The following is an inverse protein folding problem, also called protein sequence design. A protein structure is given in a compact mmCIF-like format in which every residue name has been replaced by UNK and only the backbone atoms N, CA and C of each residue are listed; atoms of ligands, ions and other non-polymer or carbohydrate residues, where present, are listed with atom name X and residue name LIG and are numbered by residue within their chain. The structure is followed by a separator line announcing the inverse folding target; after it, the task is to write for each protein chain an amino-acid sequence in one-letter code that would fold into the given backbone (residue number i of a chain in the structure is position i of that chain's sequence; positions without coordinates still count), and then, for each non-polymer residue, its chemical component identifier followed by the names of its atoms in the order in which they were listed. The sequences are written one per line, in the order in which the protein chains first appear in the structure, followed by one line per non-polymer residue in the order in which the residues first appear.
data_IF_848704715987
#
_entry.id   IF_848704715987
#
_cell.length_a   1.000
_cell.length_b   1.000
_cell.length_c   1.000
_cell.angle_alpha   90.00
_cell.angle_beta   90.00
_cell.angle_gamma   90.00
#
_symmetry.space_group_name_H-M   'P 1'
#
loop_
_entity.id
_entity.type
_entity.pdbx_description
1 polymer ?
#
# COMPACT_ATOMS: atom_id res chain seq x y z
N UNK A 1 10.64 19.49 -0.74
CA UNK A 1 11.06 21.24 -0.30
C UNK A 1 9.84 21.79 0.16
N UNK A 2 9.43 22.98 1.12
CA UNK A 2 8.56 23.33 1.89
C UNK A 2 7.37 23.82 0.85
N UNK A 3 7.18 23.77 -0.12
CA UNK A 3 6.59 23.94 -0.95
C UNK A 3 5.08 22.97 -0.94
N UNK A 4 5.13 21.45 -0.38
CA UNK A 4 4.45 20.61 -0.17
C UNK A 4 3.11 20.55 1.34
N UNK A 5 4.64 21.50 1.95
CA UNK A 5 3.65 21.57 3.50
C UNK A 5 2.88 22.81 3.77
N UNK A 6 3.45 23.85 2.94
CA UNK A 6 2.11 24.74 2.60
C UNK A 6 1.38 24.53 2.33
N UNK A 7 0.69 23.80 1.10
CA UNK A 7 -0.65 23.26 0.77
C UNK A 7 -1.41 22.56 1.52
N UNK A 8 -1.07 22.31 2.84
CA UNK A 8 -1.47 21.25 3.32
C UNK A 8 -2.27 22.19 4.69
N UNK A 9 -1.49 23.20 4.47
CA UNK A 9 -1.99 24.99 5.55
C UNK A 9 -2.72 25.18 4.88
N UNK A 10 -2.84 25.61 4.25
CA UNK A 10 -3.48 26.78 2.89
C UNK A 10 -5.06 26.06 2.34
N UNK A 11 -4.76 25.29 2.35
CA UNK A 11 -6.25 24.17 1.18
C UNK A 11 -7.74 23.93 1.70
N UNK A 12 -8.47 24.82 1.64
CA UNK A 12 -10.35 24.52 1.77
C UNK A 12 -10.78 23.89 2.57
N UNK A 13 -11.61 24.17 3.71
CA UNK A 13 -12.98 23.90 3.85
C UNK A 13 -13.53 24.14 3.02
N UNK A 14 -14.00 22.64 2.22
CA UNK A 14 -14.66 22.46 1.02
C UNK A 14 -16.46 22.52 1.39
N UNK A 15 -16.84 23.07 0.79
CA UNK A 15 -18.45 22.68 1.28
C UNK A 15 -19.04 21.09 1.11
N UNK A 16 -19.14 20.60 2.31
CA UNK A 16 -19.90 19.18 2.36
C UNK A 16 -21.22 18.93 1.24
N UNK A 17 -21.51 20.13 1.06
CA UNK A 17 -22.59 19.69 0.16
C UNK A 17 -21.88 19.89 -1.55
N UNK A 18 -21.51 20.52 -2.09
CA UNK A 18 -20.80 20.69 -2.98
C UNK A 18 -20.38 19.15 -3.13
N UNK A 19 -19.64 18.55 -2.06
CA UNK A 19 -19.16 17.45 -1.76
C UNK A 19 -20.21 16.12 -2.13
N UNK A 20 -20.85 16.39 -1.31
CA UNK A 20 -21.86 15.33 -1.94
C UNK A 20 -22.26 15.45 -3.21
N UNK A 21 -22.99 16.70 -3.80
CA UNK A 21 -23.09 16.91 -5.39
C UNK A 21 -22.43 16.35 -6.13
N UNK A 22 -21.05 16.34 -5.96
CA UNK A 22 -20.06 15.87 -6.93
C UNK A 22 -20.22 14.36 -6.83
N UNK A 23 -20.09 13.93 -5.42
CA UNK A 23 -20.32 12.47 -5.00
C UNK A 23 -21.44 11.62 -5.70
N UNK A 24 -22.58 12.61 -6.00
CA UNK A 24 -24.03 12.09 -6.50
C UNK A 24 -23.61 11.94 -8.09
N UNK A 25 -22.78 12.75 -8.86
CA UNK A 25 -22.80 13.13 -10.05
C UNK A 25 -21.56 11.90 -10.34
N UNK A 26 -20.53 11.76 -9.89
CA UNK A 26 -19.65 10.43 -10.44
C UNK A 26 -20.38 9.29 -10.24
N UNK A 27 -21.10 9.34 -9.34
CA UNK A 27 -21.86 7.73 -9.50
C UNK A 27 -23.27 7.64 -9.77
N UNK A 28 -23.74 8.93 -10.37
CA UNK A 28 -25.08 9.16 -11.65
C UNK A 28 -24.16 8.26 -12.82
N UNK A 29 -22.68 9.16 -13.40
CA UNK A 29 -21.93 8.53 -14.34
C UNK A 29 -22.02 7.15 -14.27
N UNK A 30 -21.27 6.40 -13.53
CA UNK A 30 -21.05 5.04 -13.16
C UNK A 30 -21.80 3.91 -12.95
N UNK A 31 -23.18 4.12 -12.71
CA UNK A 31 -24.26 3.24 -12.48
C UNK A 31 -24.54 3.11 -14.21
N UNK A 32 -24.34 2.24 -14.81
CA UNK A 32 -24.61 1.87 -15.81
C UNK A 32 -24.94 0.20 -15.77
N UNK A 33 -24.86 -0.69 -14.66
CA UNK A 33 -25.17 -1.81 -14.26
C UNK A 33 -26.41 -2.10 -13.59
N UNK A 34 -27.12 -3.55 -13.81
CA UNK A 34 -27.96 -3.68 -13.36
C UNK A 34 -28.26 -3.48 -11.95
N UNK A 35 -28.92 -3.18 -10.64
CA UNK A 35 -29.00 -2.89 -9.59
C UNK A 35 -28.77 -3.93 -8.59
N UNK A 36 -28.10 -4.24 -7.89
CA UNK A 36 -27.91 -5.09 -6.28
C UNK A 36 -29.38 -6.48 -6.72
N UNK A 37 -28.55 -7.71 -7.12
CA UNK A 37 -29.12 -9.06 -7.50
C UNK A 37 -29.16 -9.45 -5.78
N UNK A 38 -30.61 -9.97 -5.82
CA UNK A 38 -31.20 -10.59 -4.73
C UNK A 38 -30.42 -12.15 -4.56
N UNK A 39 -30.39 -13.11 -3.66
CA UNK A 39 -29.76 -14.08 -3.29
C UNK A 39 -30.61 -15.18 -4.60
N UNK A 40 -31.87 -14.80 -5.32
CA UNK A 40 -32.50 -15.72 -5.77
C UNK A 40 -32.52 -15.52 -7.14
N UNK A 41 -32.13 -14.34 -7.29
CA UNK A 41 -30.96 -13.69 -8.87
C UNK A 41 -30.13 -15.05 -9.72
N UNK A 42 -30.59 -15.29 -10.73
CA UNK A 42 -29.33 -16.50 -11.13
C UNK A 42 -28.20 -16.22 -11.37
N UNK A 43 -28.11 -14.66 -11.78
CA UNK A 43 -27.04 -13.69 -12.00
C UNK A 43 -26.16 -13.23 -10.47
N UNK A 44 -26.60 -13.90 -9.15
CA UNK A 44 -26.20 -13.36 -8.07
C UNK A 44 -24.70 -13.66 -8.27
N UNK A 45 -24.52 -14.36 -8.48
CA UNK A 45 -22.19 -14.71 -8.00
C UNK A 45 -22.29 -14.09 -8.98
N UNK A 46 -22.31 -14.21 -10.65
CA UNK A 46 -22.13 -13.01 -11.52
C UNK A 46 -21.94 -11.89 -10.95
N UNK A 47 -22.97 -11.01 -10.46
CA UNK A 47 -22.99 -9.83 -10.03
C UNK A 47 -21.93 -9.33 -8.40
N UNK A 48 -22.17 -10.72 -7.31
CA UNK A 48 -21.36 -10.13 -6.17
C UNK A 48 -19.87 -10.12 -6.81
N UNK A 49 -19.89 -11.11 -7.37
CA UNK A 49 -17.99 -11.13 -7.54
C UNK A 49 -17.77 -9.79 -8.54
N UNK A 50 -18.28 -9.22 -9.62
CA UNK A 50 -17.98 -7.96 -10.28
C UNK A 50 -17.74 -6.99 -9.31
N UNK A 51 -18.70 -7.17 -8.04
CA UNK A 51 -18.72 -5.92 -7.33
C UNK A 51 -17.95 -6.22 -6.06
N UNK A 52 -16.92 -7.08 -5.71
CA UNK A 52 -16.26 -7.56 -4.73
C UNK A 52 -15.27 -6.90 -4.50
N UNK A 53 -14.31 -6.15 -4.17
CA UNK A 53 -13.28 -6.01 -3.58
C UNK A 53 -11.98 -6.67 -3.21
N UNK A 54 -12.72 -8.05 -2.34
CA UNK A 54 -11.85 -8.73 -1.79
C UNK A 54 -11.99 -10.00 -2.83
N UNK A 55 -12.34 -10.13 -4.01
CA UNK A 55 -12.87 -10.80 -4.74
C UNK A 55 -11.51 -10.68 -6.41
N UNK A 56 -11.68 -9.27 -6.59
CA UNK A 56 -10.75 -8.48 -7.98
C UNK A 56 -8.96 -8.57 -6.71
N UNK A 57 -9.38 -8.40 -5.51
CA UNK A 57 -8.29 -8.78 -4.98
C UNK A 57 -7.38 -10.61 -4.96
N UNK A 58 -8.32 -11.23 -4.00
CA UNK A 58 -8.31 -12.36 -4.73
C UNK A 58 -7.86 -13.25 -5.95
N UNK A 59 -7.86 -12.50 -7.20
CA UNK A 59 -7.99 -13.01 -8.20
C UNK A 59 -6.42 -12.30 -8.99
N UNK A 60 -6.02 -11.23 -8.57
CA UNK A 60 -5.28 -9.95 -9.29
C UNK A 60 -3.39 -11.15 -8.92
N UNK A 61 -3.30 -11.65 -8.02
CA UNK A 61 -2.35 -13.06 -7.96
C UNK A 61 -2.13 -13.63 -9.23
N UNK A 62 -3.35 -14.44 -9.61
CA UNK A 62 -3.37 -15.26 -11.27
C UNK A 62 -2.73 -14.69 -12.36
N UNK A 63 -3.24 -13.23 -12.22
CA UNK A 63 -3.16 -12.01 -13.31
C UNK A 63 -1.95 -11.37 -13.18
N UNK A 64 -1.13 -11.20 -12.63
CA UNK A 64 0.31 -10.86 -12.80
C UNK A 64 1.32 -12.23 -12.67
N UNK A 65 1.11 -13.24 -12.23
CA UNK A 65 1.38 -14.47 -12.76
C UNK A 65 1.46 -14.38 -14.28
N UNK A 66 0.80 -14.82 -15.17
CA UNK A 66 0.19 -15.01 -16.25
C UNK A 66 0.94 -13.49 -17.04
N UNK A 67 1.03 -12.14 -16.62
CA UNK A 67 1.69 -11.01 -17.09
C UNK A 67 3.57 -11.75 -17.09
N UNK A 68 3.88 -12.32 -16.02
CA UNK A 68 5.10 -12.08 -15.45
C UNK A 68 5.95 -13.52 -16.34
N UNK A 69 4.84 -14.30 -16.48
CA UNK A 69 5.45 -15.88 -17.51
C UNK A 69 5.13 -15.40 -18.86
N UNK A 70 4.18 -14.11 -19.44
CA UNK A 70 4.68 -13.86 -20.96
C UNK A 70 6.11 -12.75 -20.84
N UNK A 71 6.35 -12.22 -19.87
CA UNK A 71 7.70 -11.41 -19.92
C UNK A 71 9.00 -12.21 -19.85
N UNK A 72 8.32 -13.32 -18.70
CA UNK A 72 10.04 -14.61 -18.46
C UNK A 72 10.12 -14.95 -20.06
N UNK A 73 9.55 -15.40 -20.94
CA UNK A 73 9.44 -16.29 -21.77
C UNK A 73 10.51 -15.29 -22.89
N UNK A 74 10.66 -14.43 -22.80
CA UNK A 74 12.06 -13.23 -23.76
C UNK A 74 13.21 -12.92 -22.93
N UNK A 75 13.36 -13.35 -21.68
CA UNK A 75 14.51 -12.68 -20.76
C UNK A 75 15.94 -13.89 -20.47
N UNK A 76 16.80 -13.04 -20.25
CA UNK A 76 17.78 -13.93 -20.30
C UNK A 76 17.70 -14.45 -18.62
N UNK A 77 17.95 -15.44 -18.01
CA UNK A 77 18.22 -15.53 -16.57
C UNK A 77 19.29 -14.69 -15.82
N UNK A 78 18.68 -14.02 -14.37
CA UNK A 78 19.62 -12.97 -14.11
C UNK A 78 20.55 -13.62 -13.68
N UNK A 79 21.97 -12.43 -14.27
CA UNK A 79 23.39 -13.20 -14.00
C UNK A 79 23.34 -13.59 -12.10
N UNK A 80 24.74 -14.31 -11.83
CA UNK A 80 24.73 -14.72 -10.59
C UNK A 80 25.42 -13.49 -9.97
N UNK A 81 25.34 -13.11 -8.86
CA UNK A 81 25.96 -11.97 -8.06
C UNK A 81 27.36 -12.00 -7.96
N UNK A 82 27.91 -11.35 -8.42
CA UNK A 82 29.31 -11.05 -7.71
C UNK A 82 30.05 -11.08 -6.13
N UNK A 83 30.94 -11.86 -5.83
CA UNK A 83 31.23 -12.67 -4.48
C UNK A 83 31.49 -10.89 -3.97
N UNK A 84 30.50 -10.50 -2.34
CA UNK A 84 30.51 -9.32 -1.63
C UNK A 84 29.97 -8.41 -2.32
N UNK A 85 28.96 -8.06 -3.65
CA UNK A 85 27.87 -7.12 -3.73
C UNK A 85 27.17 -7.45 -2.84
N UNK A 86 26.59 -6.31 -1.82
CA UNK A 86 25.95 -5.97 -0.73
C UNK A 86 24.16 -6.38 -1.48
N UNK A 87 23.38 -7.10 -0.95
CA UNK A 87 21.83 -7.13 -1.49
C UNK A 87 21.30 -5.68 -1.23
N UNK A 88 20.71 -5.41 -1.90
CA UNK A 88 19.91 -4.40 -2.12
C UNK A 88 18.04 -4.28 -2.67
N UNK A 89 17.60 -4.57 -1.87
CA UNK A 89 15.85 -4.63 -2.12
C UNK A 89 15.10 -3.43 -2.34
N UNK A 90 14.70 -3.39 -2.91
CA UNK A 90 13.30 -2.24 -3.29
C UNK A 90 12.12 -2.89 -2.95
N UNK A 91 11.46 -2.34 -2.07
CA UNK A 91 10.14 -2.10 -2.08
C UNK A 91 9.32 -0.67 -2.69
N UNK A 92 8.41 -1.31 -3.43
CA UNK A 92 7.33 -0.09 -4.06
C UNK A 92 6.40 -0.53 -3.77
N UNK A 93 5.65 0.25 -3.66
CA UNK A 93 3.73 0.54 -3.26
C UNK A 93 3.31 1.94 -3.44
N UNK A 94 2.38 1.84 -4.49
CA UNK A 94 1.48 2.78 -4.80
C UNK A 94 0.93 3.73 -3.64
N UNK A 95 0.73 4.91 -4.15
CA UNK A 95 0.10 5.77 -3.09
C UNK A 95 -1.36 5.69 -2.94
N UNK A 96 -1.91 5.54 -2.22
CA UNK A 96 -3.28 5.15 -1.33
C UNK A 96 -4.20 4.60 -2.99
N UNK A 97 -3.41 3.76 -3.52
CA UNK A 97 -4.03 3.29 -5.54
C UNK A 97 -5.67 3.09 -5.30
N UNK A 98 -6.85 2.58 -4.67
CA UNK A 98 -8.31 3.21 -5.63
C UNK A 98 -8.47 4.53 -5.83
N UNK A 99 -7.99 5.03 -4.40
CA UNK A 99 -7.97 6.79 -4.73
C UNK A 99 -7.26 7.93 -5.89
N UNK A 100 -6.50 6.99 -6.19
CA UNK A 100 -5.10 7.48 -7.30
C UNK A 100 -6.13 7.61 -8.11
N UNK A 101 -6.17 6.30 -8.65
CA UNK A 101 -6.85 5.84 -9.80
C UNK A 101 -8.05 6.23 -10.48
N UNK A 102 -8.73 6.21 -9.17
CA UNK A 102 -10.36 7.31 -9.35
C UNK A 102 -10.07 8.57 -9.81
N UNK A 103 -8.76 9.41 -9.43
CA UNK A 103 -8.64 11.16 -9.47
C UNK A 103 -7.94 10.79 -10.89
N UNK A 104 -7.50 10.19 -11.33
CA UNK A 104 -7.07 10.22 -12.79
C UNK A 104 -8.25 10.10 -13.61
N UNK A 105 -7.39 11.95 -14.51
CA UNK A 105 -8.44 12.38 -15.52
C UNK A 105 -9.65 13.30 -14.86
N UNK A 106 -9.85 13.48 -13.31
CA UNK A 106 -11.09 14.27 -13.06
C UNK A 106 -10.31 15.12 -12.10
N UNK A 107 -9.99 16.18 -12.89
CA UNK A 107 -9.29 17.81 -12.40
C UNK A 107 -10.54 18.23 -10.86
N UNK A 108 -11.72 17.91 -11.27
CA UNK A 108 -12.87 18.14 -9.76
C UNK A 108 -12.76 17.58 -8.52
N UNK A 109 -11.72 16.39 -8.59
CA UNK A 109 -11.08 15.76 -7.88
C UNK A 109 -9.70 16.15 -7.13
N UNK A 110 -9.62 17.57 -7.70
CA UNK A 110 -7.87 17.73 -7.52
C UNK A 110 -8.41 18.41 -6.34
N UNK A 111 -6.88 18.32 -4.91
CA UNK A 111 -7.30 18.71 -3.56
C UNK A 111 -8.36 18.97 -2.80
N UNK A 112 -8.90 17.39 -3.18
CA UNK A 112 -10.38 17.10 -2.26
C UNK A 112 -10.21 15.70 -1.71
N UNK A 113 -10.50 15.64 -0.62
CA UNK A 113 -10.31 14.30 0.35
C UNK A 113 -11.18 13.70 -0.43
N UNK A 114 -10.48 12.42 -0.44
CA UNK A 114 -11.77 11.12 -1.56
C UNK A 114 -11.15 10.33 -0.73
N UNK A 115 -12.17 9.30 -0.96
CA UNK A 115 -12.75 7.87 -0.37
C UNK A 115 -13.07 6.55 -1.64
N UNK A 116 -12.79 6.14 -1.88
CA UNK A 116 -13.62 4.60 -2.10
C UNK A 116 -14.07 3.58 -1.65
N UNK A 117 -15.55 3.67 -2.04
CA UNK A 117 -16.38 2.78 -1.04
C UNK A 117 -17.83 2.40 -1.86
N UNK A 118 -18.44 1.72 -1.77
CA UNK A 118 -19.66 0.77 -2.58
C UNK A 118 -20.68 1.72 -1.95
N UNK A 119 -21.33 2.71 -0.78
CA UNK A 119 -21.87 3.38 -0.56
C UNK A 119 -21.30 4.63 -0.20
N UNK A 120 -22.54 5.61 -0.64
CA UNK A 120 -22.36 7.03 -0.26
C UNK A 120 -23.40 7.47 1.44
N UNK A 121 -24.13 5.83 1.62
CA UNK A 121 -24.92 6.66 2.93
C UNK A 121 -23.83 7.37 4.08
N UNK A 122 -24.83 8.01 4.81
CA UNK A 122 -24.16 8.81 5.91
C UNK A 122 -24.09 7.86 6.82
N UNK A 123 -25.25 7.13 7.09
CA UNK A 123 -24.80 5.92 7.59
C UNK A 123 -25.17 4.70 7.11
N UNK A 124 -24.03 4.13 6.52
CA UNK A 124 -23.61 2.87 5.72
C UNK A 124 -22.29 2.47 6.57
N UNK A 125 -22.60 1.04 6.64
CA UNK A 125 -21.68 0.13 7.09
C UNK A 125 -20.62 -0.45 5.87
N UNK A 126 -21.01 0.20 4.84
CA UNK A 126 -19.50 0.27 3.90
C UNK A 126 -18.25 0.19 4.02
N UNK A 127 -17.35 -0.22 3.60
CA UNK A 127 -15.83 -0.27 4.71
C UNK A 127 -15.43 0.73 3.73
N UNK A 128 -14.29 1.74 3.63
CA UNK A 128 -13.54 2.49 2.99
C UNK A 128 -12.29 1.85 2.21
N UNK A 129 -12.41 1.39 1.11
CA UNK A 129 -10.79 0.26 0.57
C UNK A 129 -9.95 1.41 0.50
N UNK A 130 -9.96 2.87 0.17
CA UNK A 130 -8.73 3.55 0.00
C UNK A 130 -9.52 5.37 0.05
N UNK A 131 -8.63 5.99 0.57
CA UNK A 131 -8.65 7.12 1.57
C UNK A 131 -7.43 7.24 0.51
N UNK A 132 -7.26 8.89 -0.06
CA UNK A 132 -6.03 9.80 -0.17
C UNK A 132 -6.13 10.81 0.88
N UNK A 133 -4.22 10.86 0.89
CA UNK A 133 -4.00 11.55 1.79
C UNK A 133 -4.51 12.35 3.09
N UNK A 134 -5.23 13.25 2.02
CA UNK A 134 -5.72 14.64 2.64
C UNK A 134 -7.40 13.68 3.46
N UNK A 135 -7.69 12.94 2.95
CA UNK A 135 -8.90 12.17 4.02
C UNK A 135 -8.14 11.22 4.89
N UNK A 136 -6.87 11.20 5.16
CA UNK A 136 -6.06 10.10 6.38
C UNK A 136 -5.46 11.71 6.99
N UNK A 137 -5.21 12.52 6.36
CA UNK A 137 -5.07 13.79 7.46
C UNK A 137 -6.38 14.26 8.11
N UNK A 138 -7.35 13.75 8.02
CA UNK A 138 -8.48 13.85 8.56
C UNK A 138 -8.91 12.83 9.82
N UNK A 139 -8.05 11.94 9.57
CA UNK A 139 -8.26 10.45 10.16
C UNK A 139 -8.94 9.44 9.65
N UNK A 140 -9.25 9.93 8.39
CA UNK A 140 -9.95 8.37 8.10
C UNK A 140 -9.16 7.46 7.49
N UNK A 141 -9.61 5.94 7.17
CA UNK A 141 -8.41 5.22 7.05
C UNK A 141 -9.12 4.09 5.88
N UNK A 142 -8.53 3.18 5.58
CA UNK A 142 -8.92 2.09 5.45
C UNK A 142 -9.50 1.23 6.29
N UNK A 143 -10.55 0.18 5.92
CA UNK A 143 -11.50 -0.55 6.74
C UNK A 143 -12.36 0.07 7.76
N UNK A 144 -12.29 1.32 8.09
CA UNK A 144 -13.42 2.17 8.58
C UNK A 144 -14.59 2.07 8.02
N UNK A 145 -15.46 2.08 8.65
CA UNK A 145 -17.33 2.51 8.51
C UNK A 145 -17.33 3.48 6.89
N UNK A 146 -18.37 3.78 6.60
CA UNK A 146 -18.10 5.29 5.64
C UNK A 146 -18.98 6.24 6.50
N UNK A 147 -19.82 5.57 7.83
CA UNK A 147 -20.65 6.76 8.83
C UNK A 147 -19.68 7.08 9.44
N UNK A 148 -18.45 6.60 9.97
CA UNK A 148 -17.06 7.05 10.44
C UNK A 148 -16.35 8.47 9.88
N UNK A 149 -15.90 7.21 8.73
CA UNK A 149 -15.06 8.25 7.75
C UNK A 149 -15.98 9.84 7.75
N UNK A 150 -17.04 10.19 7.56
CA UNK A 150 -18.02 10.80 7.01
C UNK A 150 -17.79 11.74 8.09
N UNK A 151 -18.16 11.24 9.74
CA UNK A 151 -17.46 12.04 10.69
C UNK A 151 -17.01 12.59 11.30
N UNK A 152 -15.47 11.85 10.59
CA UNK A 152 -14.33 12.71 10.58
C UNK A 152 -14.00 13.75 9.58
N UNK A 153 -14.48 13.84 8.34
CA UNK A 153 -13.99 14.33 7.04
C UNK A 153 -15.32 14.68 6.29
N UNK A 154 -16.10 15.77 7.06
CA UNK A 154 -17.46 16.09 6.47
C UNK A 154 -17.38 16.17 4.98
N UNK A 155 -16.78 16.58 4.42
CA UNK A 155 -16.55 17.31 2.77
C UNK A 155 -15.95 15.90 2.07
N UNK A 156 -15.69 15.21 2.66
CA UNK A 156 -15.62 13.91 1.98
C UNK A 156 -16.45 13.14 0.24
N UNK A 157 -15.31 13.52 0.31
CA UNK A 157 -16.36 12.62 -1.86
C UNK A 157 -15.42 11.55 -1.89
N UNK A 158 -16.91 10.68 -1.95
CA UNK A 158 -17.01 8.91 -2.20
C UNK A 158 -17.39 8.79 -3.42
N UNK A 159 -16.13 8.08 -3.95
CA UNK A 159 -16.66 7.34 -5.22
C UNK A 159 -16.76 6.08 -5.43
N UNK A 160 -17.74 5.26 -6.62
CA UNK A 160 -17.58 3.85 -6.65
C UNK A 160 -16.25 3.18 -7.02
N UNK A 161 -16.18 1.88 -7.14
CA UNK A 161 -14.95 1.07 -7.39
C UNK A 161 -14.90 1.05 -8.87
N UNK A 162 -13.71 1.52 -9.77
CA UNK A 162 -13.59 0.91 -11.17
C UNK A 162 -12.88 -0.01 -11.55
N UNK A 163 -12.98 -1.35 -11.06
CA UNK A 163 -12.06 -2.24 -11.21
C UNK A 163 -11.42 -2.28 -12.71
N UNK A 164 -11.81 -2.44 -13.84
CA UNK A 164 -11.64 -2.19 -14.93
C UNK A 164 -10.05 -1.38 -15.11
N UNK A 165 -10.10 -0.37 -14.08
CA UNK A 165 -8.70 1.17 -14.27
C UNK A 165 -8.14 0.27 -13.44
N UNK A 166 -8.24 -0.24 -12.73
CA UNK A 166 -7.23 -0.99 -10.70
C UNK A 166 -6.70 -1.74 -11.88
N UNK A 167 -7.01 -2.51 -12.63
CA UNK A 167 -6.36 -3.55 -13.44
C UNK A 167 -5.69 -3.21 -14.30
N UNK A 168 -5.97 -2.26 -15.32
CA UNK A 168 -5.29 -2.07 -16.47
C UNK A 168 -3.80 -1.21 -15.57
N UNK A 169 -4.18 -0.06 -14.76
CA UNK A 169 -3.24 0.41 -13.64
C UNK A 169 -1.96 -0.57 -13.66
N UNK A 170 -2.41 -2.01 -12.68
CA UNK A 170 -1.69 -2.10 -12.26
C UNK A 170 -0.82 -3.21 -13.13
N UNK A 171 -1.58 -3.83 -14.27
CA UNK A 171 -0.47 -4.69 -15.43
C UNK A 171 0.26 -3.60 -15.41
N UNK A 172 -0.16 -2.10 -15.75
CA UNK A 172 1.03 -0.76 -16.07
C UNK A 172 2.33 -1.34 -15.40
N UNK A 173 2.29 -0.57 -14.13
CA UNK A 173 3.08 -0.76 -13.25
C UNK A 173 4.12 -2.18 -12.97
N UNK A 174 2.91 -3.28 -13.46
CA UNK A 174 4.03 -4.34 -12.81
C UNK A 174 5.31 -4.04 -14.34
N UNK A 175 4.44 -4.44 -15.75
CA UNK A 175 5.74 -4.07 -16.47
C UNK A 175 6.42 -3.08 -16.62
N UNK A 176 6.02 -1.86 -15.94
CA UNK A 176 7.54 -0.99 -16.04
C UNK A 176 8.27 -1.60 -14.66
N UNK A 177 7.75 -2.32 -13.73
CA UNK A 177 8.87 -3.01 -12.80
C UNK A 177 9.81 -4.23 -13.29
N UNK A 178 9.16 -4.99 -14.20
CA UNK A 178 10.18 -5.75 -14.72
C UNK A 178 10.89 -5.36 -15.56
N UNK A 179 10.77 -3.90 -16.39
CA UNK A 179 11.62 -3.60 -17.42
C UNK A 179 13.03 -3.29 -16.73
N UNK A 180 12.98 -3.34 -15.95
CA UNK A 180 14.35 -2.71 -14.58
C UNK A 180 15.13 -4.43 -13.99
N UNK A 181 14.11 -4.98 -13.92
CA UNK A 181 14.97 -6.68 -13.83
C UNK A 181 13.83 -7.47 -13.57
N UNK A 182 14.17 -8.98 -13.90
CA UNK A 182 13.75 -10.24 -13.78
C UNK A 182 13.33 -10.13 -12.25
N UNK A 183 13.93 -9.85 -11.20
CA UNK A 183 13.80 -10.16 -10.25
C UNK A 183 12.80 -9.46 -8.85
N UNK A 184 11.40 -10.39 -9.86
CA UNK A 184 10.20 -9.06 -9.29
C UNK A 184 9.65 -9.77 -8.33
N UNK A 185 9.44 -10.09 -7.25
CA UNK A 185 8.23 -10.79 -6.63
C UNK A 185 6.92 -9.49 -5.79
N UNK A 186 5.55 -9.60 -6.65
CA UNK A 186 4.44 -9.32 -6.66
C UNK A 186 3.69 -9.55 -5.05
N UNK A 187 3.18 -8.67 -4.33
CA UNK A 187 2.44 -8.94 -2.89
C UNK A 187 1.28 -8.26 -3.20
N UNK A 188 1.08 -7.56 -4.01
CA UNK A 188 -0.38 -7.12 -4.17
C UNK A 188 -0.54 -6.87 -5.80
N UNK A 189 -1.73 -6.37 -6.06
CA UNK A 189 -2.43 -5.29 -7.23
C UNK A 189 -1.61 -4.35 -7.27
N UNK A 190 -0.56 -3.66 -6.40
CA UNK A 190 -0.56 -2.58 -6.15
C UNK A 190 1.71 -2.41 -5.46
N UNK A 191 1.49 -3.46 -4.69
CA UNK A 191 2.60 -3.33 -3.96
C UNK A 191 3.89 -4.93 -4.43
N UNK A 192 5.03 -4.56 -4.68
CA UNK A 192 5.86 -5.47 -5.19
C UNK A 192 7.59 -5.40 -4.49
N UNK A 193 8.30 -6.14 -4.44
CA UNK A 193 9.99 -6.12 -3.95
C UNK A 193 10.32 -5.89 -5.21
N UNK A 194 11.59 -5.85 -5.72
CA UNK A 194 12.53 -5.89 -6.67
C UNK A 194 13.40 -6.14 -5.84
N UNK A 195 14.55 -7.33 -6.43
CA UNK A 195 15.94 -7.43 -6.40
C UNK A 195 16.50 -6.53 -6.81
N UNK A 196 17.28 -5.15 -6.80
CA UNK A 196 17.98 -4.69 -7.54
C UNK A 196 19.75 -4.54 -7.54
N UNK A 197 19.82 -5.65 -6.71
CA UNK A 197 21.53 -6.08 -6.18
C UNK A 197 22.26 -6.22 -7.94
N UNK A 198 23.37 -5.01 -7.26
CA UNK A 198 24.13 -4.95 -8.56
C UNK A 198 23.32 -4.00 -10.22
N UNK A 199 22.27 -3.87 -9.76
CA UNK A 199 21.73 -2.87 -11.40
C UNK A 199 22.47 -1.64 -11.67
N UNK A 200 22.38 -1.06 -10.23
CA UNK A 200 23.05 0.17 -10.44
C UNK A 200 23.97 0.33 -9.20
N UNK A 201 24.73 1.52 -9.62
CA UNK A 201 25.91 1.78 -8.50
C UNK A 201 25.36 2.82 -7.30
N UNK A 202 23.58 3.58 -7.58
CA UNK A 202 22.82 4.04 -6.50
C UNK A 202 21.69 3.64 -7.02
N UNK A 203 21.49 3.12 -5.92
CA UNK A 203 19.96 2.55 -5.56
C UNK A 203 18.65 3.74 -5.44
N UNK A 204 19.64 4.74 -4.91
CA UNK A 204 18.03 5.77 -4.72
C UNK A 204 17.77 6.52 -5.85
N UNK A 205 18.67 7.01 -6.91
CA UNK A 205 18.85 7.16 -8.16
C UNK A 205 17.70 6.50 -9.16
N UNK A 206 17.89 4.88 -9.11
CA UNK A 206 17.28 3.82 -9.42
C UNK A 206 15.50 4.08 -8.68
N UNK A 207 15.43 4.55 -7.79
CA UNK A 207 14.27 3.86 -6.92
C UNK A 207 13.62 5.87 -7.80
N UNK A 208 14.12 6.87 -7.67
CA UNK A 208 14.03 7.93 -8.47
C UNK A 208 13.16 7.57 -9.62
N UNK A 209 14.28 7.03 -10.62
CA UNK A 209 13.68 6.65 -11.80
C UNK A 209 12.31 5.98 -12.28
N UNK A 210 12.38 5.03 -11.75
CA UNK A 210 11.43 4.24 -11.46
C UNK A 210 10.02 4.48 -10.86
N UNK A 211 10.15 5.42 -9.90
CA UNK A 211 8.57 6.65 -9.22
C UNK A 211 8.58 7.55 -10.55
N UNK A 212 9.25 7.79 -11.12
CA UNK A 212 8.88 9.20 -11.96
C UNK A 212 8.23 8.54 -13.14
N UNK A 213 8.85 7.60 -13.76
CA UNK A 213 8.16 6.88 -14.54
C UNK A 213 6.82 6.19 -14.18
N UNK A 214 6.79 5.44 -13.30
CA UNK A 214 5.52 5.06 -12.75
C UNK A 214 4.37 6.30 -12.89
N UNK A 215 5.24 7.43 -12.31
CA UNK A 215 4.05 8.51 -12.44
C UNK A 215 3.85 8.87 -13.75
N UNK A 216 4.84 9.06 -14.43
CA UNK A 216 4.45 9.26 -16.10
C UNK A 216 3.72 8.80 -16.69
N UNK A 217 3.74 7.51 -16.56
CA UNK A 217 2.64 6.54 -17.07
C UNK A 217 1.20 5.98 -16.76
N UNK A 218 1.22 6.59 -15.37
CA UNK A 218 0.17 5.60 -14.85
C UNK A 218 -0.39 6.85 -14.22
N UNK A 219 0.01 8.52 -14.51
CA UNK A 219 -0.78 9.74 -13.30
C UNK A 219 -0.87 9.11 -11.89
N UNK A 220 0.16 8.31 -11.54
CA UNK A 220 -0.35 7.94 -9.75
C UNK A 220 1.31 8.22 -9.03
N UNK A 221 1.51 8.52 -8.52
CA UNK A 221 2.89 8.30 -7.45
C UNK A 221 2.50 6.86 -6.88
N UNK A 222 3.62 6.64 -6.89
CA UNK A 222 4.40 5.27 -5.71
C UNK A 222 5.58 5.96 -4.99
N UNK A 223 5.35 5.24 -3.36
CA UNK A 223 6.62 4.84 -2.63
C UNK A 223 7.29 4.15 -2.97
N UNK A 224 8.63 4.23 -2.37
CA UNK A 224 9.50 3.11 -2.17
C UNK A 224 10.86 3.08 -1.20
N UNK A 225 10.38 2.22 -0.74
CA UNK A 225 11.54 1.74 0.29
C UNK A 225 13.28 0.89 -0.17
N UNK A 226 14.50 1.21 0.50
CA UNK A 226 15.34 0.49 -0.04
C UNK A 226 15.97 0.58 0.83
N UNK A 227 16.67 -1.12 0.82
CA UNK A 227 16.93 -1.80 2.33
C UNK A 227 17.71 -3.07 2.03
N UNK A 228 18.28 -3.43 3.03
CA UNK A 228 19.47 -4.93 2.83
C UNK A 228 18.91 -6.12 2.74
N UNK A 229 17.39 -5.98 2.86
CA UNK A 229 15.86 -7.22 2.91
C UNK A 229 14.79 -6.72 2.75
N UNK A 230 14.34 -7.95 2.71
CA UNK A 230 12.51 -7.55 2.20
C UNK A 230 11.94 -6.69 3.39
N UNK A 231 11.80 -6.54 4.47
CA UNK A 231 11.80 -6.46 5.93
C UNK A 231 11.91 -5.16 6.38
N UNK A 232 13.15 -4.90 5.82
CA UNK A 232 13.54 -3.05 6.15
C UNK A 232 13.49 -2.34 4.98
N UNK A 233 13.25 -3.09 3.83
CA UNK A 233 12.42 -1.64 2.21
C UNK A 233 11.28 -1.86 3.03
N UNK A 234 10.30 -2.64 3.12
CA UNK A 234 9.11 -2.18 3.11
C UNK A 234 8.60 -1.51 4.48
N UNK A 235 9.73 -1.69 5.12
CA UNK A 235 9.16 -0.60 6.67
C UNK A 235 9.87 0.83 6.32
N UNK A 236 10.79 1.11 5.61
CA UNK A 236 11.43 1.91 4.79
C UNK A 236 10.42 3.02 3.97
N UNK A 237 9.55 2.19 3.32
CA UNK A 237 8.46 2.43 1.96
C UNK A 237 7.29 3.16 3.36
N UNK A 238 7.18 2.24 4.25
CA UNK A 238 6.14 3.26 5.24
C UNK A 238 6.70 4.50 5.91
N UNK A 239 7.76 4.44 6.26
CA UNK A 239 8.68 6.32 6.44
C UNK A 239 8.53 6.91 5.30
N UNK A 240 8.37 6.15 3.91
CA UNK A 240 8.92 7.28 2.53
C UNK A 240 7.05 7.43 1.80
N UNK A 241 5.86 7.16 2.12
CA UNK A 241 5.21 7.64 2.16
C UNK A 241 4.65 9.15 2.58
N UNK A 242 4.19 10.13 1.94
CA UNK A 242 3.62 9.63 0.62
C UNK A 242 4.35 10.27 -0.38
N UNK A 243 4.67 9.24 -1.07
CA UNK A 243 5.48 9.98 -2.47
C UNK A 243 6.68 10.26 -2.84
N UNK A 244 7.41 9.67 -1.44
CA UNK A 244 8.51 9.28 -1.35
C UNK A 244 9.25 8.60 -1.82
N UNK A 245 10.70 8.38 -1.10
CA UNK A 245 11.72 7.30 -0.91
C UNK A 245 12.43 7.59 0.29
N UNK A 246 12.92 6.30 0.87
CA UNK A 246 13.98 6.12 1.96
C UNK A 246 14.76 4.97 1.71
N UNK A 247 15.82 5.10 1.86
CA UNK A 247 16.86 4.29 2.19
C UNK A 247 17.33 3.84 3.54
N UNK A 248 17.47 2.49 3.85
CA UNK A 248 18.21 2.21 5.16
C UNK A 248 19.65 1.41 4.76
N UNK A 249 20.39 1.80 5.61
CA UNK A 249 21.75 1.11 4.63
C UNK A 249 22.23 -0.09 6.08
N UNK A 250 22.74 -0.74 5.72
CA UNK A 250 23.22 -2.00 6.26
C UNK A 250 23.88 -1.73 7.86
N UNK A 251 24.83 -0.52 7.97
CA UNK A 251 25.27 -0.06 9.01
C UNK A 251 24.01 1.04 9.91
N UNK A 252 23.16 1.08 9.58
CA UNK A 252 21.66 2.00 9.98
C UNK A 252 20.58 1.48 10.32
N UNK A 253 20.52 -0.24 9.95
CA UNK A 253 19.43 -0.48 10.18
C UNK A 253 19.20 -0.85 11.56
N UNK A 254 19.91 -0.96 12.46
CA UNK A 254 19.64 -1.03 14.13
C UNK A 254 18.93 0.45 14.35
N UNK A 255 19.67 1.28 14.50
CA UNK A 255 19.17 2.76 14.54
C UNK A 255 17.77 3.26 14.00
N UNK A 256 17.91 3.17 12.69
CA UNK A 256 16.36 2.79 12.01
C UNK A 256 15.15 1.81 12.82
N UNK A 257 15.24 0.59 13.00
CA UNK A 257 14.37 -0.18 13.89
C UNK A 257 14.95 -0.01 15.07
N UNK A 258 15.19 1.03 16.26
CA UNK A 258 14.90 1.56 17.20
C UNK A 258 14.51 2.32 17.46
N UNK A 259 13.80 3.19 16.16
CA UNK A 259 12.71 3.97 15.74
C UNK A 259 11.20 3.80 15.73
N UNK A 260 10.86 2.08 15.81
CA UNK A 260 9.98 1.93 15.60
C UNK A 260 9.30 1.36 17.26
N UNK A 261 7.85 1.60 16.76
CA UNK A 261 7.04 1.08 17.55
C UNK A 261 7.14 -0.44 17.25
N UNK A 262 6.41 -1.46 17.91
CA UNK A 262 6.20 -3.12 17.65
C UNK A 262 4.98 -3.24 16.49
N UNK A 263 4.41 -2.51 17.27
CA UNK A 263 2.76 -2.51 15.82
C UNK A 263 3.24 -2.46 14.22
N UNK A 264 4.00 -1.37 13.95
CA UNK A 264 4.55 -1.32 12.71
C UNK A 264 5.73 -2.52 12.24
N UNK A 265 5.79 -3.26 13.16
CA UNK A 265 6.59 -4.87 12.43
C UNK A 265 5.75 -5.68 12.02
N UNK A 266 6.02 -6.24 10.86
CA UNK A 266 5.18 -7.21 10.19
C UNK A 266 5.11 -8.78 10.97
N UNK A 267 3.77 -8.94 11.13
CA UNK A 267 2.97 -10.07 11.92
C UNK A 267 2.71 -9.76 13.15
N UNK A 268 2.57 -8.20 13.55
CA UNK A 268 2.16 -7.89 14.68
C UNK A 268 0.69 -7.14 14.53
N UNK A 269 -0.36 -7.59 14.56
CA UNK A 269 -1.37 -7.13 14.39
C UNK A 269 -2.12 -7.02 15.65
N UNK A 270 -3.46 -6.68 16.04
CA UNK A 270 -4.00 -5.74 16.88
C UNK A 270 -4.07 -6.90 18.08
N UNK A 271 -3.70 -8.10 18.07
CA UNK A 271 -3.74 -9.04 19.54
C UNK A 271 -2.50 -9.29 19.57
N UNK A 272 -1.50 -9.08 18.59
CA UNK A 272 -0.45 -9.74 19.26
C UNK A 272 0.35 -7.85 19.98
N UNK A 273 -0.25 -7.32 19.56
CA UNK A 273 0.07 -6.25 19.61
C UNK A 273 0.06 -6.06 21.30
N UNK A 274 -1.24 -5.86 21.53
CA UNK A 274 -1.65 -5.74 22.84
C UNK A 274 -1.40 -6.81 23.81
N UNK A 275 -0.81 -7.95 22.71
CA UNK A 275 -0.38 -8.84 24.13
C UNK A 275 0.89 -8.58 24.54
N UNK A 276 1.53 -7.72 23.79
CA UNK A 276 3.19 -6.77 24.20
C UNK A 276 2.89 -6.04 24.86
N UNK A 277 1.99 -5.17 24.88
CA UNK A 277 1.42 -4.01 25.90
C UNK A 277 1.60 -4.41 27.26
N UNK A 278 0.79 -5.63 27.30
CA UNK A 278 0.43 -6.37 28.78
C UNK A 278 1.79 -6.75 29.39
N UNK A 279 2.77 -7.11 28.62
CA UNK A 279 3.95 -7.39 29.35
C UNK A 279 5.17 -6.06 29.17
N UNK A 280 4.42 -4.76 29.13
CA UNK A 280 5.15 -3.60 29.00
C UNK A 280 6.23 -3.17 27.54
N UNK A 281 5.92 -3.80 26.45
CA UNK A 281 6.60 -4.14 25.16
C UNK A 281 6.08 -2.99 23.96
N UNK A 282 6.15 -1.59 24.10
CA UNK A 282 5.46 -0.71 23.23
C UNK A 282 6.35 -0.61 21.98
N UNK A 283 7.59 -0.26 22.19
CA UNK A 283 8.44 -0.10 21.03
C UNK A 283 9.96 -0.73 20.84
N UNK A 284 10.25 -0.92 19.85
CA UNK A 284 11.19 -2.19 19.24
C UNK A 284 12.96 -2.29 20.34
N UNK A 285 13.05 -1.39 20.95
CA UNK A 285 14.15 -0.90 21.56
C UNK A 285 13.58 -1.27 23.28
N UNK A 286 12.27 -1.40 23.60
CA UNK A 286 11.57 -2.38 24.67
C UNK A 286 11.69 -3.83 24.53
N UNK A 287 11.38 -4.24 23.50
CA UNK A 287 11.62 -5.63 22.78
C UNK A 287 13.58 -6.35 22.91
N UNK A 288 13.91 -4.97 22.75
CA UNK A 288 15.15 -5.83 22.51
C UNK A 288 16.10 -6.59 24.09
N UNK A 289 15.39 -5.12 25.12
CA UNK A 289 15.55 -5.12 26.87
C UNK A 289 15.03 -6.71 26.98
N UNK A 290 14.29 -7.61 26.02
CA UNK A 290 13.41 -8.94 26.57
C UNK A 290 14.58 -9.77 25.89
N UNK A 291 14.52 -11.45 26.16
CA UNK A 291 15.28 -11.80 25.79
C UNK A 291 14.51 -12.72 25.00
N UNK A 292 15.12 -13.51 24.01
CA UNK A 292 13.97 -14.18 22.95
C UNK A 292 13.66 -15.56 23.15
N UNK A 293 14.44 -16.00 24.59
CA UNK A 293 13.41 -17.43 25.30
C UNK A 293 12.54 -17.10 25.52
N UNK A 294 12.42 -15.56 26.29
CA UNK A 294 10.61 -15.13 26.87
C UNK A 294 9.83 -14.77 25.79
N UNK A 295 10.31 -14.11 24.97
CA UNK A 295 9.23 -14.22 23.84
C UNK A 295 8.85 -15.26 23.26
N UNK A 296 9.59 -16.56 23.16
CA UNK A 296 9.24 -17.40 22.91
C UNK A 296 8.25 -18.29 23.91
N UNK A 297 8.29 -17.97 24.77
CA UNK A 297 7.62 -18.74 26.16
C UNK A 297 6.39 -18.51 25.99
N UNK A 298 6.11 -16.70 26.24
CA UNK A 298 4.89 -16.25 26.17
C UNK A 298 4.42 -16.16 24.39
N UNK A 299 4.81 -16.33 23.30
CA UNK A 299 3.90 -15.85 22.25
C UNK A 299 4.06 -17.05 21.69
N UNK A 300 4.93 -18.40 21.44
CA UNK A 300 5.11 -19.56 21.13
C UNK A 300 6.29 -19.38 20.45
N UNK A 301 7.36 -20.66 20.01
CA UNK A 301 8.47 -21.33 19.55
C UNK A 301 8.91 -20.32 18.28
N UNK A 302 7.91 -20.46 17.41
CA UNK A 302 8.18 -19.66 16.06
C UNK A 302 7.94 -18.09 15.95
N UNK A 303 6.65 -17.66 16.45
CA UNK A 303 6.60 -16.21 16.62
C UNK A 303 7.25 -15.61 17.33
N UNK A 304 7.49 -15.89 18.43
CA UNK A 304 8.81 -15.64 19.31
C UNK A 304 10.53 -15.19 18.70
N UNK A 305 10.64 -16.53 17.93
CA UNK A 305 11.73 -16.29 17.21
C UNK A 305 11.93 -15.44 16.07
N UNK A 306 10.80 -15.22 15.25
CA UNK A 306 10.84 -14.48 14.12
C UNK A 306 10.18 -12.82 14.39
N UNK A 307 9.29 -12.60 15.48
CA UNK A 307 9.71 -11.19 15.99
C UNK A 307 10.65 -10.66 16.45
N UNK A 308 12.10 -11.56 17.07
CA UNK A 308 12.86 -11.45 17.98
C UNK A 308 13.49 -11.04 16.81
N UNK A 309 13.76 -11.61 15.29
CA UNK A 309 14.74 -10.94 14.42
C UNK A 309 14.19 -10.04 13.69
N UNK A 310 12.72 -9.93 13.57
CA UNK A 310 12.41 -9.35 12.96
C UNK A 310 12.72 -7.64 13.58
N UNK A 311 12.28 -7.63 14.83
CA UNK A 311 13.05 -6.47 15.55
C UNK A 311 14.13 -5.94 15.83
N UNK A 312 15.16 -7.18 14.92
CA UNK A 312 16.79 -6.90 14.93
C UNK A 312 16.89 -6.56 13.54
N UNK A 313 15.81 -6.40 12.86
CA UNK A 313 15.97 -6.11 11.47
C UNK A 313 16.59 -7.55 10.48
N UNK A 314 16.48 -8.59 10.95
CA UNK A 314 16.98 -9.92 10.11
C UNK A 314 15.30 -10.38 9.61
N UNK A 315 16.19 -10.80 8.21
CA UNK A 315 14.73 -11.13 7.33
C UNK A 315 15.79 -11.84 6.06
N UNK A 316 15.68 -13.36 6.33
CA UNK A 316 16.37 -14.38 5.56
C UNK A 316 15.56 -14.58 4.16
N UNK A 317 14.31 -14.68 3.71
CA UNK A 317 13.42 -14.36 2.89
C UNK A 317 14.40 -14.02 1.14
#
# INVERSE_FOLDING_TARGET
SEAAADAAAAGGGGDPRAAQALAAELRAAHDRGPPRSTRNDPRFMETFFRSSRLHFIGTWKTRIEALMAEVEAGAPAPAPYSKGTERVILHVDMDCFFASVAAVGRPELAGRPLAVCHSNSARGTSEVSSANYLARSSGVCADMFISEARRRCPQLVVVPYEFDKYQAVSEQVYRILMSYTALVQPISCDEAFLDVTGLAPDPEQLASRLRAEIAHKTACTASAGIGPNMLVARLATKRAKPNGQFRVTRGSVLDFMGDLNVDQLPGVGWSLSSKLQTLGITSVRQLWATSRTLLQRQLGAKLGADLWAHAHGVDER
#
